data_IF_087454785655
#
_entry.id   IF_087454785655
#
_cell.length_a   1.000
_cell.length_b   1.000
_cell.length_c   1.000
_cell.angle_alpha   90.00
_cell.angle_beta   90.00
_cell.angle_gamma   90.00
#
_symmetry.space_group_name_H-M   'P 1'
#
loop_
_entity.id
_entity.type
_entity.pdbx_description
1 polymer ?
#
# COMPACT_ATOMS: atom_id res chain seq x y z
N UNK A 1 -66.38 -37.88 0.82
CA UNK A 1 -64.61 -38.73 0.75
C UNK A 1 -63.81 -38.38 -0.47
N UNK A 2 -64.09 -37.14 -0.50
CA UNK A 2 -63.26 -36.97 -2.25
C UNK A 2 -62.11 -35.53 -1.47
N UNK A 3 -61.80 -35.30 -0.63
CA UNK A 3 -61.07 -33.81 -0.21
C UNK A 3 -59.56 -34.55 0.36
N UNK A 4 -59.53 -35.41 0.80
CA UNK A 4 -58.20 -36.31 0.86
C UNK A 4 -57.14 -36.31 0.17
N UNK A 5 -57.47 -36.97 -1.28
CA UNK A 5 -56.94 -37.28 -2.57
C UNK A 5 -56.68 -35.83 -3.16
N UNK A 6 -57.33 -34.77 -2.69
CA UNK A 6 -57.02 -33.84 -3.66
C UNK A 6 -55.54 -33.13 -2.99
N UNK A 7 -56.04 -33.05 -1.18
CA UNK A 7 -54.92 -32.91 -0.37
C UNK A 7 -53.43 -33.51 -0.82
N UNK A 8 -53.62 -34.80 -0.57
CA UNK A 8 -52.32 -35.45 -0.56
C UNK A 8 -51.73 -35.59 -1.99
N UNK A 9 -52.01 -35.16 -2.80
CA UNK A 9 -51.71 -35.06 -4.57
C UNK A 9 -51.44 -33.56 -4.14
N UNK A 10 -51.81 -32.46 -4.22
CA UNK A 10 -51.04 -31.25 -3.46
C UNK A 10 -49.53 -31.06 -2.99
N UNK A 11 -49.66 -31.57 -1.74
CA UNK A 11 -48.68 -32.33 -1.25
C UNK A 11 -47.81 -32.77 -1.29
N UNK A 12 -48.10 -33.87 -2.35
CA UNK A 12 -47.17 -34.47 -3.11
C UNK A 12 -45.65 -33.77 -4.23
N UNK A 13 -46.87 -32.60 -4.53
CA UNK A 13 -46.53 -31.98 -5.69
C UNK A 13 -45.80 -30.93 -5.40
N UNK A 14 -46.07 -30.12 -3.82
CA UNK A 14 -45.15 -29.35 -3.22
C UNK A 14 -43.81 -30.02 -2.72
N UNK A 15 -42.58 -29.83 -3.62
CA UNK A 15 -41.62 -30.16 -3.23
C UNK A 15 -40.83 -29.54 -2.18
N UNK A 16 -40.57 -30.09 -0.87
CA UNK A 16 -40.04 -28.77 0.12
C UNK A 16 -39.26 -27.96 -0.62
N UNK A 17 -39.11 -26.45 -0.07
CA UNK A 17 -38.20 -25.64 -0.65
C UNK A 17 -37.02 -26.01 -0.28
N UNK A 18 -35.99 -26.32 -0.20
CA UNK A 18 -34.27 -27.27 -0.21
C UNK A 18 -33.93 -25.99 1.02
N UNK A 19 -34.10 -25.62 2.43
CA UNK A 19 -33.96 -24.85 2.88
C UNK A 19 -32.67 -24.07 2.96
N UNK A 20 -31.71 -25.15 1.93
CA UNK A 20 -30.62 -24.39 1.88
C UNK A 20 -30.41 -24.63 0.48
N UNK A 21 -29.84 -23.89 -0.47
CA UNK A 21 -29.57 -23.98 -1.64
C UNK A 21 -28.42 -24.70 -2.01
N UNK A 22 -28.49 -25.47 -3.26
CA UNK A 22 -27.22 -25.78 -3.78
C UNK A 22 -26.64 -25.26 -5.40
N UNK A 23 -25.61 -25.66 -5.20
CA UNK A 23 -25.28 -25.45 -6.71
C UNK A 23 -24.28 -26.12 -7.34
N UNK A 24 -24.36 -26.58 -8.91
CA UNK A 24 -23.61 -27.47 -9.38
C UNK A 24 -21.93 -26.93 -9.70
N UNK A 25 -21.24 -27.68 -9.19
CA UNK A 25 -19.55 -27.49 -9.10
C UNK A 25 -19.09 -28.28 -10.16
N UNK A 26 -17.93 -28.10 -10.72
CA UNK A 26 -17.01 -28.90 -11.75
C UNK A 26 -15.92 -29.54 -11.34
N UNK A 27 -15.86 -29.78 -9.70
CA UNK A 27 -14.83 -29.94 -8.59
C UNK A 27 -15.60 -31.40 -7.87
N UNK A 28 -16.99 -30.69 -7.35
CA UNK A 28 -17.30 -32.01 -6.35
C UNK A 28 -19.27 -31.94 -6.51
N UNK A 29 -19.34 -31.89 -7.82
CA UNK A 29 -20.74 -31.89 -8.40
C UNK A 29 -21.75 -30.71 -7.31
N UNK A 30 -23.14 -31.53 -6.35
CA UNK A 30 -24.10 -30.25 -6.09
C UNK A 30 -23.19 -30.02 -4.72
N UNK A 31 -23.50 -28.52 -4.50
CA UNK A 31 -22.57 -28.60 -2.93
C UNK A 31 -22.85 -27.36 -2.45
N UNK A 32 -23.59 -26.64 -1.47
CA UNK A 32 -24.40 -25.45 -0.58
C UNK A 32 -23.18 -24.44 -0.33
N UNK A 33 -23.01 -23.49 -0.40
CA UNK A 33 -22.87 -22.54 -0.44
C UNK A 33 -21.44 -22.55 0.91
N UNK A 34 -21.65 -22.59 1.86
CA UNK A 34 -21.42 -23.03 3.03
C UNK A 34 -19.72 -24.05 2.59
N UNK A 35 -20.37 -25.86 2.00
CA UNK A 35 -19.22 -26.64 1.47
C UNK A 35 -18.37 -26.04 0.73
N UNK A 36 -18.64 -25.28 -0.58
CA UNK A 36 -18.14 -24.09 -1.36
C UNK A 36 -17.01 -23.69 -0.70
N UNK A 37 -17.88 -22.92 0.26
CA UNK A 37 -16.53 -21.96 1.53
C UNK A 37 -15.20 -22.86 1.87
N UNK A 38 -15.65 -23.97 2.48
CA UNK A 38 -15.04 -25.16 3.09
C UNK A 38 -14.24 -25.60 2.22
N UNK A 39 -14.37 -25.36 0.96
CA UNK A 39 -13.49 -26.43 0.32
C UNK A 39 -12.38 -25.42 -0.49
N UNK A 40 -12.89 -24.10 -0.84
CA UNK A 40 -11.84 -23.14 -1.24
C UNK A 40 -11.06 -22.24 -0.18
N UNK A 41 -11.78 -22.14 0.91
CA UNK A 41 -11.15 -21.16 1.79
C UNK A 41 -9.67 -21.77 2.40
N UNK A 42 -8.90 -23.11 2.94
CA UNK A 42 -7.72 -22.84 2.71
C UNK A 42 -6.49 -22.51 1.57
N UNK A 43 -6.60 -22.97 0.63
CA UNK A 43 -6.47 -22.46 -0.73
C UNK A 43 -6.16 -21.15 -1.16
N UNK A 44 -7.40 -20.23 -0.82
CA UNK A 44 -7.58 -18.78 -1.24
C UNK A 44 -6.89 -18.60 0.16
N UNK A 45 -6.49 -18.53 0.97
CA UNK A 45 -6.17 -18.13 2.19
C UNK A 45 -4.48 -17.97 2.10
N UNK A 46 -4.44 -19.02 1.39
CA UNK A 46 -2.65 -19.47 1.11
C UNK A 46 -2.43 -18.70 -0.10
N UNK A 47 -3.07 -18.45 -1.19
CA UNK A 47 -3.00 -17.42 -2.16
C UNK A 47 -2.92 -16.09 -2.31
N UNK A 48 -3.95 -16.00 -1.21
CA UNK A 48 -3.79 -14.44 -0.41
C UNK A 48 -2.71 -14.19 -0.31
N UNK A 49 -1.94 -14.87 1.05
CA UNK A 49 -0.62 -14.59 1.67
C UNK A 49 0.10 -14.42 0.92
N UNK A 50 -0.12 -15.27 -0.68
CA UNK A 50 1.42 -15.29 -1.67
C UNK A 50 1.36 -14.20 -2.38
N UNK A 51 0.25 -13.42 -2.39
CA UNK A 51 0.11 -12.27 -3.05
C UNK A 51 0.85 -11.27 -2.55
N UNK A 52 1.14 -11.66 -1.17
CA UNK A 52 1.42 -10.48 -0.16
C UNK A 52 0.03 -9.66 0.32
N UNK A 53 -0.80 -10.12 0.49
CA UNK A 53 -1.64 -9.10 0.78
C UNK A 53 -1.53 -8.72 2.62
N UNK A 54 -1.80 -8.10 2.96
CA UNK A 54 -2.00 -7.52 4.61
C UNK A 54 -2.41 -8.48 5.95
N UNK A 55 -2.02 -8.99 6.40
CA UNK A 55 -2.85 -10.18 7.30
C UNK A 55 -3.90 -9.82 7.90
N UNK A 56 -4.01 -8.41 8.09
CA UNK A 56 -4.78 -8.36 9.10
C UNK A 56 -6.15 -7.66 8.13
N UNK A 57 -6.28 -8.04 6.64
CA UNK A 57 -7.15 -7.59 5.75
C UNK A 57 -7.74 -8.64 5.08
N UNK A 58 -6.69 -10.16 5.13
CA UNK A 58 -7.12 -11.31 5.11
C UNK A 58 -8.74 -11.72 4.92
N UNK A 59 -9.14 -11.43 6.58
CA UNK A 59 -10.64 -12.03 6.26
C UNK A 59 -11.47 -11.28 5.83
N UNK A 60 -11.19 -9.48 6.13
CA UNK A 60 -12.58 -8.90 4.63
C UNK A 60 -12.35 -9.23 3.58
N UNK A 61 -10.82 -9.36 2.96
CA UNK A 61 -10.21 -9.80 1.56
C UNK A 61 -11.29 -11.38 1.41
N UNK A 62 -11.53 -11.93 2.04
CA UNK A 62 -12.42 -13.34 1.72
C UNK A 62 -13.70 -12.82 1.98
N UNK A 63 -14.02 -12.45 3.53
CA UNK A 63 -15.41 -12.12 3.02
C UNK A 63 -16.19 -11.35 2.06
N UNK A 64 -15.43 -10.49 1.67
CA UNK A 64 -15.73 -9.90 0.19
C UNK A 64 -15.67 -10.48 -1.57
N UNK A 65 -14.67 -11.28 -1.10
CA UNK A 65 -14.89 -12.12 -2.37
C UNK A 65 -15.87 -13.18 -2.97
N UNK A 66 -16.11 -13.82 -1.11
CA UNK A 66 -17.38 -14.75 -1.10
C UNK A 66 -18.67 -13.97 -0.90
N UNK A 67 -19.00 -12.75 -0.58
CA UNK A 67 -20.03 -12.18 -0.81
C UNK A 67 -20.60 -11.76 -1.86
N UNK A 68 -19.39 -11.38 -2.97
CA UNK A 68 -19.36 -11.27 -4.25
C UNK A 68 -19.61 -12.65 -5.38
N UNK A 69 -19.10 -13.68 -5.07
CA UNK A 69 -19.31 -14.82 -5.20
C UNK A 69 -20.72 -15.66 -5.44
N UNK A 70 -21.23 -14.96 -4.14
CA UNK A 70 -22.66 -15.53 -3.18
C UNK A 70 -23.64 -14.78 -4.58
N UNK A 71 -23.63 -13.55 -4.74
CA UNK A 71 -24.34 -12.62 -5.34
C UNK A 71 -24.08 -13.00 -6.88
N UNK A 72 -23.02 -13.76 -7.41
CA UNK A 72 -22.77 -13.86 -8.91
C UNK A 72 -23.87 -15.18 -8.84
N UNK A 73 -23.88 -16.40 -8.42
CA UNK A 73 -24.15 -17.67 -8.13
C UNK A 73 -25.17 -17.88 -8.16
N UNK A 74 -26.00 -16.62 -6.95
CA UNK A 74 -27.38 -16.45 -6.68
C UNK A 74 -28.63 -16.17 -7.99
N UNK A 75 -27.54 -15.23 -8.67
CA UNK A 75 -28.15 -14.54 -9.67
C UNK A 75 -28.14 -16.15 -11.24
N UNK A 76 -27.28 -16.77 -11.27
CA UNK A 76 -26.77 -17.78 -11.88
C UNK A 76 -26.45 -18.84 -11.08
N UNK A 77 -27.39 -19.88 -10.95
CA UNK A 77 -26.68 -20.99 -10.22
C UNK A 77 -25.70 -21.92 -10.71
N UNK A 78 -25.61 -22.24 -12.58
CA UNK A 78 -24.68 -22.92 -13.23
C UNK A 78 -23.50 -22.61 -13.38
N UNK A 79 -22.91 -21.14 -13.23
CA UNK A 79 -22.08 -20.75 -13.32
C UNK A 79 -20.92 -21.54 -13.20
N UNK A 80 -20.82 -22.23 -11.62
CA UNK A 80 -19.62 -22.71 -11.23
C UNK A 80 -19.77 -24.67 -11.75
N UNK A 81 -21.01 -24.79 -12.51
CA UNK A 81 -21.23 -26.56 -13.39
C UNK A 81 -19.59 -27.20 -13.77
N UNK A 82 -19.67 -26.19 -14.75
CA UNK A 82 -18.11 -26.46 -15.59
C UNK A 82 -16.75 -26.01 -15.34
N UNK A 83 -16.84 -25.24 -14.19
CA UNK A 83 -15.76 -24.57 -13.29
C UNK A 83 -14.80 -25.83 -12.56
N UNK A 84 -13.20 -26.35 -12.69
CA UNK A 84 -12.56 -26.99 -12.07
C UNK A 84 -12.38 -26.01 -10.22
N UNK A 85 -11.83 -26.27 -9.30
CA UNK A 85 -11.49 -25.84 -8.14
C UNK A 85 -10.45 -24.42 -8.14
N UNK A 86 -9.55 -25.00 -9.04
CA UNK A 86 -8.49 -23.95 -9.47
C UNK A 86 -9.19 -22.43 -10.39
N UNK A 87 -9.92 -22.78 -11.22
CA UNK A 87 -10.70 -22.06 -11.93
C UNK A 87 -11.91 -21.28 -10.47
N UNK A 88 -12.25 -21.94 -9.96
CA UNK A 88 -12.92 -21.31 -9.24
C UNK A 88 -12.23 -20.13 -8.03
N UNK A 89 -11.00 -20.59 -7.55
CA UNK A 89 -10.29 -19.59 -6.85
C UNK A 89 -9.69 -18.26 -7.45
N UNK A 90 -9.50 -18.48 -9.23
CA UNK A 90 -9.05 -17.96 -9.94
C UNK A 90 -10.48 -16.38 -9.77
N UNK A 91 -11.87 -16.87 -9.52
CA UNK A 91 -13.35 -16.26 -9.73
C UNK A 91 -13.04 -15.39 -8.00
N UNK A 92 -12.61 -16.09 -7.44
CA UNK A 92 -12.26 -15.57 -5.69
C UNK A 92 -11.53 -14.47 -5.90
N UNK A 93 -10.37 -14.44 -6.69
CA UNK A 93 -9.26 -13.76 -6.47
C UNK A 93 -9.76 -12.74 -7.53
N UNK A 94 -10.03 -12.47 -8.44
CA UNK A 94 -10.62 -11.56 -9.20
C UNK A 94 -11.85 -10.66 -8.55
N UNK A 95 -12.45 -11.57 -7.47
CA UNK A 95 -13.54 -10.50 -6.76
C UNK A 95 -12.88 -9.85 -5.62
N UNK A 96 -11.73 -10.31 -5.34
CA UNK A 96 -10.98 -9.49 -4.01
C UNK A 96 -10.45 -8.26 -3.73
N UNK A 97 -10.30 -7.65 -5.19
CA UNK A 97 -9.85 -6.11 -5.01
C UNK A 97 -9.71 -5.49 -3.98
N UNK A 98 -8.02 -6.22 -3.75
CA UNK A 98 -7.28 -5.28 -2.59
C UNK A 98 -6.87 -4.21 -3.11
N UNK A 99 -6.83 -3.71 -4.56
CA UNK A 99 -7.02 -1.78 -4.45
C UNK A 99 -8.05 -1.54 -3.72
N UNK A 100 -8.69 -1.95 -3.09
CA UNK A 100 -9.88 -1.11 -2.57
C UNK A 100 -8.99 -0.90 -0.78
N UNK A 101 -9.02 -2.01 -0.49
CA UNK A 101 -8.19 -1.54 1.16
C UNK A 101 -6.46 -1.04 0.94
N UNK A 102 -6.06 -1.13 -0.56
CA UNK A 102 -4.62 -0.23 -0.83
C UNK A 102 -5.08 1.19 -0.99
N UNK A 103 -6.38 1.27 -1.21
CA UNK A 103 -6.46 2.83 -1.61
C UNK A 103 -6.98 3.40 0.07
N UNK A 104 -7.73 2.46 0.92
CA UNK A 104 -8.27 2.99 2.05
C UNK A 104 -7.01 3.24 3.06
N UNK A 105 -5.98 2.37 2.82
CA UNK A 105 -4.65 2.51 4.11
C UNK A 105 -3.85 3.66 3.04
N UNK A 106 -3.91 4.14 2.18
CA UNK A 106 -3.72 5.33 1.33
C UNK A 106 -3.90 6.57 1.54
N UNK A 107 -4.95 7.07 2.06
CA UNK A 107 -6.11 8.16 2.69
C UNK A 107 -5.98 8.17 4.35
N UNK A 108 -6.35 7.01 4.84
CA UNK A 108 -6.29 6.95 6.08
C UNK A 108 -5.64 5.89 6.71
N UNK A 109 -4.56 7.00 7.58
CA UNK A 109 -3.78 5.68 8.26
C UNK A 109 -3.87 6.55 9.83
N UNK A 110 -4.39 5.41 10.43
CA UNK A 110 -4.58 5.79 12.09
C UNK A 110 -2.96 5.80 12.49
N UNK A 111 -2.44 6.69 13.44
CA UNK A 111 -1.59 6.07 14.44
C UNK A 111 -1.26 4.81 15.06
N UNK A 112 -1.62 4.15 15.20
CA UNK A 112 -1.98 3.22 15.86
C UNK A 112 -1.96 1.98 14.55
N UNK A 113 -1.88 2.03 13.46
CA UNK A 113 -1.70 1.05 12.28
C UNK A 113 -0.07 1.28 11.84
N UNK A 114 0.39 2.49 12.29
CA UNK A 114 2.11 2.56 11.47
C UNK A 114 2.74 1.48 12.38
N UNK A 115 2.77 1.27 13.63
CA UNK A 115 3.77 0.41 13.97
C UNK A 115 3.37 -1.08 13.79
N UNK A 116 2.22 -1.66 13.24
CA UNK A 116 2.14 -3.21 13.10
C UNK A 116 2.54 -3.32 11.67
N UNK A 117 2.44 -2.51 10.44
CA UNK A 117 2.70 -2.79 9.21
C UNK A 117 3.44 -2.66 8.67
N UNK A 118 4.91 -2.13 9.05
CA UNK A 118 6.42 -1.95 8.56
C UNK A 118 6.74 -3.81 8.34
N UNK A 119 6.58 -3.89 7.29
CA UNK A 119 7.27 -4.98 6.16
C UNK A 119 8.90 -4.54 6.04
N UNK A 120 9.89 -4.69 6.75
CA UNK A 120 11.07 -4.49 6.24
C UNK A 120 11.45 -3.55 7.49
N UNK A 121 12.06 -3.00 8.47
CA UNK A 121 11.90 -2.14 9.21
C UNK A 121 12.75 -1.41 9.26
N UNK A 122 13.84 -0.91 7.99
CA UNK A 122 14.47 -0.07 7.94
C UNK A 122 14.07 1.58 7.44
N UNK A 123 13.61 0.92 6.35
CA UNK A 123 12.52 2.74 5.32
C UNK A 123 11.81 3.06 5.98
N UNK A 124 11.28 3.33 6.89
CA UNK A 124 10.23 4.43 7.51
C UNK A 124 10.04 4.35 8.85
N UNK A 125 10.93 3.47 9.53
CA UNK A 125 10.64 3.89 11.07
C UNK A 125 11.24 5.41 11.79
N UNK A 126 10.16 5.91 12.01
CA UNK A 126 10.35 7.20 12.95
C UNK A 126 10.35 6.17 13.81
N UNK A 127 11.72 5.69 14.26
CA UNK A 127 12.06 5.26 16.12
C UNK A 127 12.39 6.51 16.59
N UNK A 128 10.78 6.91 17.34
CA UNK A 128 11.18 8.11 18.16
C UNK A 128 10.46 7.37 19.68
N UNK A 129 10.85 5.77 19.38
CA UNK A 129 10.12 4.95 20.93
C UNK A 129 11.44 4.32 21.28
N UNK A 130 12.70 4.92 21.57
CA UNK A 130 13.39 4.60 23.13
C UNK A 130 12.37 5.32 24.22
N UNK A 131 11.53 4.62 24.57
CA UNK A 131 10.78 5.43 25.80
C UNK A 131 12.15 5.14 26.81
N UNK A 132 13.02 6.37 26.63
CA UNK A 132 13.61 6.82 28.05
C UNK A 132 12.35 6.95 28.57
N UNK A 133 11.92 5.74 29.86
CA UNK A 133 10.86 5.80 30.65
C UNK A 133 11.58 7.00 31.93
N UNK A 134 11.10 7.93 31.93
CA UNK A 134 11.07 8.79 32.65
C UNK A 134 9.85 7.89 33.97
N UNK A 135 9.72 7.24 34.75
CA UNK A 135 8.97 6.67 35.80
C UNK A 135 8.40 7.73 36.44
N UNK A 136 7.53 7.58 35.69
CA UNK A 136 6.64 9.09 36.82
C UNK A 136 5.30 9.48 36.53
N UNK A 137 5.09 9.84 35.08
CA UNK A 137 3.99 10.64 33.97
C UNK A 137 3.04 9.17 33.68
N UNK A 138 2.25 9.74 33.80
CA UNK A 138 0.75 8.91 33.71
C UNK A 138 0.30 9.36 31.90
N UNK A 139 -0.08 8.01 31.22
CA UNK A 139 -0.14 8.16 29.61
C UNK A 139 -1.52 9.33 29.54
N UNK A 140 -2.26 9.72 29.96
CA UNK A 140 -2.67 10.92 29.86
C UNK A 140 -2.05 12.29 29.56
N UNK A 141 -1.47 13.01 30.96
CA UNK A 141 -0.49 13.91 31.02
C UNK A 141 0.09 13.69 29.70
N UNK A 142 0.98 12.96 29.07
CA UNK A 142 1.74 12.49 28.74
C UNK A 142 1.08 13.20 26.54
N UNK A 143 -0.12 12.70 26.60
CA UNK A 143 -0.77 12.77 25.92
C UNK A 143 -1.75 14.46 25.88
N UNK A 144 -1.60 15.46 26.46
CA UNK A 144 -2.06 16.72 26.50
C UNK A 144 -0.70 17.21 26.39
N UNK A 145 0.25 17.04 26.81
CA UNK A 145 1.43 17.83 26.54
C UNK A 145 1.45 17.81 25.22
N UNK A 146 2.00 16.71 24.72
CA UNK A 146 1.57 16.59 22.96
C UNK A 146 0.99 17.44 22.24
N UNK A 147 0.13 17.35 22.85
CA UNK A 147 -1.19 18.45 21.90
C UNK A 147 -0.87 19.68 22.09
N UNK A 148 -0.50 20.05 23.46
CA UNK A 148 -0.11 21.63 23.77
C UNK A 148 0.86 21.83 22.89
N UNK A 149 1.94 20.73 22.80
CA UNK A 149 3.21 21.17 21.69
C UNK A 149 2.93 21.52 20.77
N UNK A 150 2.27 20.24 19.82
CA UNK A 150 1.45 20.23 18.68
C UNK A 150 0.75 21.79 17.90
N UNK A 151 -0.18 22.48 18.68
CA UNK A 151 -0.61 23.71 18.97
C UNK A 151 -0.18 24.88 19.39
N UNK A 152 1.19 24.83 19.81
CA UNK A 152 2.05 26.10 19.65
C UNK A 152 2.68 26.28 18.90
N UNK A 153 3.20 24.65 17.77
CA UNK A 153 3.90 24.95 16.79
C UNK A 153 3.37 25.14 15.69
N UNK A 154 2.19 25.03 15.37
CA UNK A 154 1.12 25.52 14.26
C UNK A 154 0.92 26.62 14.19
N UNK A 155 0.62 27.16 15.76
CA UNK A 155 0.33 28.82 15.90
C UNK A 155 1.54 29.57 15.75
N UNK A 156 2.96 29.12 16.34
CA UNK A 156 3.74 29.76 15.44
C UNK A 156 4.08 29.74 13.96
N UNK A 157 3.78 28.46 13.30
CA UNK A 157 3.85 28.66 11.63
C UNK A 157 2.65 29.49 11.04
N UNK A 158 1.84 29.48 11.76
CA UNK A 158 0.94 30.44 11.27
C UNK A 158 0.96 31.82 11.22
N UNK A 159 1.80 32.27 12.61
CA UNK A 159 2.12 34.08 12.63
C UNK A 159 2.84 33.99 11.81
N UNK A 160 4.21 33.21 11.70
CA UNK A 160 5.47 33.28 10.62
C UNK A 160 4.87 33.22 9.32
N UNK A 161 3.99 33.31 9.05
CA UNK A 161 3.06 33.22 7.24
C UNK A 161 2.05 33.95 7.48
N UNK A 162 1.53 34.67 7.91
CA UNK A 162 0.46 35.42 8.19
C UNK A 162 -0.33 36.36 7.05
N UNK A 163 1.10 36.90 6.64
CA UNK A 163 0.77 37.07 5.25
C UNK A 163 1.00 36.62 3.91
N UNK A 164 1.40 35.07 3.48
CA UNK A 164 1.83 34.38 3.07
C UNK A 164 0.30 33.71 2.64
N UNK A 165 -0.88 33.59 1.57
CA UNK A 165 -2.22 32.69 1.44
C UNK A 165 -1.30 31.18 1.16
N UNK A 166 -0.21 30.73 0.01
CA UNK A 166 -0.19 29.52 -0.03
C UNK A 166 1.01 29.39 0.94
N UNK A 167 1.51 29.55 1.96
CA UNK A 167 1.81 28.97 3.16
C UNK A 167 1.12 28.41 4.05
N UNK A 168 0.10 29.43 4.36
CA UNK A 168 -1.46 29.44 5.37
C UNK A 168 -1.97 27.86 4.40
N UNK A 169 -2.38 28.12 3.08
CA UNK A 169 -3.06 27.36 2.63
C UNK A 169 -2.15 25.66 2.31
N UNK A 170 -0.80 25.63 2.61
CA UNK A 170 0.07 24.60 2.96
C UNK A 170 -0.15 24.27 4.41
N UNK A 171 -0.53 24.91 5.09
CA UNK A 171 -0.58 24.83 6.81
C UNK A 171 -1.98 23.76 7.05
N UNK A 172 -3.06 24.59 6.57
CA UNK A 172 -4.30 23.72 6.56
C UNK A 172 -4.09 22.50 5.95
N UNK A 173 -3.48 22.69 4.79
CA UNK A 173 -3.79 21.22 3.90
C UNK A 173 -2.71 19.82 4.76
N UNK A 174 -1.78 20.57 5.85
CA UNK A 174 -1.01 19.41 6.41
C UNK A 174 -1.50 19.55 7.46
N UNK A 175 -2.88 20.36 8.15
CA UNK A 175 -3.23 19.89 9.68
C UNK A 175 -4.59 19.71 9.40
N UNK A 176 -5.05 19.52 8.40
CA UNK A 176 -6.57 19.07 7.91
C UNK A 176 -6.21 17.88 6.56
N UNK A 177 -7.91 17.32 6.47
CA UNK A 177 -8.08 16.53 5.63
C UNK A 177 -8.25 16.91 3.91
N UNK A 178 -8.03 17.70 4.06
CA UNK A 178 -8.52 18.90 3.00
C UNK A 178 -7.68 17.73 1.73
N UNK A 179 -8.28 17.60 0.22
CA UNK A 179 -7.89 17.32 -0.79
C UNK A 179 -6.88 18.27 -1.57
N UNK A 180 -5.61 17.35 -2.17
CA UNK A 180 -4.14 18.86 -2.59
C UNK A 180 -5.01 19.15 -3.72
N UNK A 181 -5.77 19.18 -4.59
CA UNK A 181 -6.69 20.07 -5.78
C UNK A 181 -7.09 21.03 -4.94
N UNK A 182 -7.75 20.83 -3.96
CA UNK A 182 -9.09 21.76 -3.01
C UNK A 182 -7.89 22.64 -2.21
N UNK A 183 -6.53 22.13 -1.56
CA UNK A 183 -5.81 23.40 -1.02
C UNK A 183 -4.77 23.97 -1.70
N UNK A 184 -4.74 23.56 -3.13
CA UNK A 184 -3.85 24.40 -3.92
C UNK A 184 -4.77 24.93 -4.60
N UNK A 185 -6.15 24.73 -5.09
CA UNK A 185 -7.07 26.00 -5.46
C UNK A 185 -7.33 27.22 -4.47
N UNK A 186 -6.99 26.76 -2.86
CA UNK A 186 -7.18 28.28 -2.13
C UNK A 186 -6.11 28.48 -2.17
N UNK A 187 -4.43 28.02 -2.45
CA UNK A 187 -3.82 28.65 -2.60
C UNK A 187 -3.16 29.57 -3.66
N UNK A 188 -4.22 29.66 -4.61
CA UNK A 188 -4.37 30.17 -5.97
C UNK A 188 -3.36 29.49 -7.00
N UNK A 189 -2.71 28.23 -6.44
CA UNK A 189 -1.53 27.27 -7.10
C UNK A 189 -2.54 26.25 -7.93
N UNK A 190 -3.95 26.54 -8.59
CA UNK A 190 -4.32 24.94 -9.33
C UNK A 190 -3.54 24.67 -10.62
N UNK A 191 -3.73 23.53 -11.02
CA UNK A 191 -3.08 23.22 -12.93
C UNK A 191 -2.00 22.49 -12.27
N UNK A 192 -1.04 23.14 -13.48
CA UNK A 192 0.21 22.84 -13.47
C UNK A 192 1.33 23.29 -12.39
N UNK A 193 0.25 24.65 -11.54
CA UNK A 193 1.47 25.37 -10.12
C UNK A 193 1.09 24.66 -9.08
N UNK A 194 0.24 23.30 -9.23
CA UNK A 194 0.19 22.53 -7.78
C UNK A 194 1.63 21.34 -7.68
N UNK A 195 1.66 21.39 -8.79
CA UNK A 195 3.58 20.45 -8.79
C UNK A 195 4.37 21.64 -7.71
N UNK A 196 4.76 22.60 -8.73
CA UNK A 196 5.32 23.37 -7.35
C UNK A 196 4.85 24.20 -6.59
N UNK A 197 4.29 24.16 -5.89
CA UNK A 197 3.39 24.35 -4.92
C UNK A 197 3.70 23.20 -4.15
N UNK A 198 3.49 22.22 -4.15
CA UNK A 198 3.57 21.08 -3.31
C UNK A 198 5.37 20.86 -2.99
N UNK A 199 6.06 20.58 -4.24
CA UNK A 199 6.88 20.53 -3.46
C UNK A 199 7.95 22.01 -2.98
N UNK A 200 7.58 23.67 -3.29
CA UNK A 200 8.70 24.34 -3.04
C UNK A 200 7.50 25.39 -1.84
N UNK A 201 6.50 24.92 -1.37
CA UNK A 201 6.06 25.86 -0.33
C UNK A 201 5.54 24.20 0.42
N UNK A 202 5.03 23.00 -0.30
CA UNK A 202 4.55 22.26 1.17
C UNK A 202 5.59 21.19 1.46
N UNK A 203 6.59 21.23 0.74
CA UNK A 203 7.31 20.32 1.20
C UNK A 203 8.73 20.81 2.67
N UNK A 204 8.83 21.53 2.22
CA UNK A 204 9.57 22.89 3.12
C UNK A 204 9.04 23.18 4.38
N UNK A 205 7.79 23.02 4.42
CA UNK A 205 6.81 23.53 5.79
C UNK A 205 6.69 22.56 6.34
N UNK A 206 6.54 20.71 6.15
CA UNK A 206 6.33 19.97 6.35
C UNK A 206 7.54 19.64 7.44
N UNK A 207 8.86 19.95 6.42
CA UNK A 207 9.80 19.95 6.88
C UNK A 207 10.64 20.66 8.10
N UNK A 208 10.15 21.87 8.48
CA UNK A 208 9.67 23.06 9.44
C UNK A 208 9.17 22.52 10.88
N UNK A 209 8.02 22.04 10.43
CA UNK A 209 7.14 21.25 11.09
C UNK A 209 7.48 19.83 12.07
N UNK A 210 8.74 19.38 10.89
CA UNK A 210 9.08 18.07 11.83
C UNK A 210 10.06 18.80 12.55
N UNK A 211 10.55 19.82 12.31
CA UNK A 211 12.24 19.92 13.01
C UNK A 211 11.34 20.66 14.20
N UNK A 212 10.81 21.21 14.56
CA UNK A 212 9.92 22.09 15.51
C UNK A 212 9.30 20.97 16.43
N UNK A 213 9.14 20.21 16.29
CA UNK A 213 8.07 19.46 17.50
C UNK A 213 9.00 18.11 17.50
N UNK A 214 10.68 17.94 16.88
CA UNK A 214 12.00 17.21 17.28
C UNK A 214 11.19 16.21 16.76
N UNK A 215 10.41 15.66 15.82
CA UNK A 215 9.85 14.64 15.03
C UNK A 215 11.06 14.37 14.04
N UNK A 216 12.28 15.21 14.09
CA UNK A 216 13.10 13.99 13.36
C UNK A 216 13.98 13.53 13.74
N UNK A 217 13.98 11.99 13.33
CA UNK A 217 15.26 11.41 13.34
C UNK A 217 16.22 11.82 11.99
N UNK A 218 17.37 11.67 12.33
CA UNK A 218 18.34 12.51 11.39
C UNK A 218 18.13 11.92 9.90
N UNK A 219 18.01 12.32 8.79
CA UNK A 219 17.50 11.54 7.47
C UNK A 219 18.50 10.39 7.52
N UNK A 220 18.38 9.51 7.53
CA UNK A 220 19.02 8.37 7.33
C UNK A 220 19.54 8.68 5.61
N UNK A 221 21.30 8.43 5.62
CA UNK A 221 22.11 8.87 4.40
C UNK A 221 21.47 8.03 3.55
N UNK A 222 21.34 8.48 2.13
CA UNK A 222 20.82 8.32 0.76
C UNK A 222 22.16 6.78 0.68
N UNK A 223 22.40 5.96 0.19
CA UNK A 223 23.53 5.55 -1.06
C UNK A 223 24.49 6.91 -1.95
N UNK A 224 23.18 7.39 -2.40
CA UNK A 224 23.72 8.91 -3.10
C UNK A 224 24.67 10.02 -2.02
N UNK A 225 23.99 10.14 -0.84
CA UNK A 225 24.73 11.28 0.09
C UNK A 225 26.20 10.61 0.38
N UNK A 226 25.96 9.11 0.61
CA UNK A 226 27.31 8.47 0.88
C UNK A 226 28.40 8.60 -0.39
N UNK A 227 27.85 8.19 -1.48
CA UNK A 227 29.03 7.93 -2.76
C UNK A 227 29.25 9.63 -2.88
N UNK A 228 28.41 10.79 -2.72
CA UNK A 228 29.09 11.89 -2.77
C UNK A 228 29.82 12.39 -1.92
N UNK A 229 29.96 12.12 -0.82
CA UNK A 229 30.97 12.28 0.26
C UNK A 229 32.34 11.21 0.19
N UNK A 230 32.51 10.49 -1.11
CA UNK A 230 33.49 10.13 -0.95
C UNK A 230 33.70 8.55 -1.39
N UNK A 231 32.45 7.75 -0.64
CA UNK A 231 32.40 6.37 -0.43
C UNK A 231 32.19 5.57 -1.57
N UNK A 232 33.37 5.76 -2.64
CA UNK A 232 33.53 4.80 -4.11
C UNK A 232 32.98 3.66 -4.03
N UNK A 233 33.68 2.62 -3.20
CA UNK A 233 34.69 1.42 -2.81
C UNK A 233 33.02 0.87 -3.01
N UNK A 234 31.32 1.09 -2.66
CA UNK A 234 30.99 -0.45 -2.25
C UNK A 234 29.80 -0.22 -3.89
N UNK A 235 30.05 0.81 -4.58
CA UNK A 235 29.82 1.08 -6.49
C UNK A 235 30.59 0.56 -7.10
N UNK A 236 31.80 0.40 -7.03
CA UNK A 236 33.10 -0.54 -7.84
C UNK A 236 32.83 -1.44 -7.64
N UNK A 237 32.44 -2.35 -6.05
CA UNK A 237 32.14 -3.90 -5.58
C UNK A 237 31.46 -4.05 -6.57
N UNK A 238 29.92 -3.43 -6.83
CA UNK A 238 28.89 -3.90 -7.09
C UNK A 238 29.06 -3.86 -8.79
N UNK A 239 29.34 -3.03 -9.13
CA UNK A 239 30.09 -2.99 -10.78
C UNK A 239 30.89 -4.13 -11.24
N UNK A 240 32.13 -4.36 -10.67
CA UNK A 240 32.75 -5.34 -10.97
C UNK A 240 31.94 -6.95 -10.50
N UNK A 241 30.73 -7.28 -9.58
CA UNK A 241 30.18 -8.25 -9.12
C UNK A 241 29.05 -8.42 -10.61
N UNK A 242 28.76 -7.03 -11.05
CA UNK A 242 28.44 -7.68 -12.65
C UNK A 242 28.54 -7.88 -13.93
N UNK A 243 30.03 -7.48 -13.67
CA UNK A 243 30.85 -8.05 -14.75
C UNK A 243 31.31 -9.30 -15.21
N UNK A 244 31.75 -9.97 -13.24
CA UNK A 244 31.79 -11.00 -13.57
C UNK A 244 30.62 -12.44 -13.87
N UNK A 245 29.54 -12.08 -13.37
CA UNK A 245 28.02 -12.33 -13.28
C UNK A 245 27.79 -12.89 -14.81
N UNK A 246 28.81 -11.87 -16.03
CA UNK A 246 28.22 -11.40 -16.89
C UNK A 246 27.07 -10.06 -17.70
N UNK A 247 26.83 -10.04 -16.49
CA UNK A 247 25.12 -8.98 -16.86
C UNK A 247 25.91 -7.32 -17.03
N UNK A 248 26.74 -7.16 -17.81
CA UNK A 248 27.13 -5.58 -18.32
C UNK A 248 26.39 -4.98 -18.83
N UNK A 249 24.73 -4.94 -18.77
CA UNK A 249 23.59 -4.11 -19.01
C UNK A 249 23.54 -3.76 -17.58
N UNK A 250 23.34 -4.43 -16.44
CA UNK A 250 23.03 -4.01 -15.29
C UNK A 250 24.48 -3.48 -14.48
N UNK A 251 25.72 -3.91 -15.12
CA UNK A 251 26.90 -2.89 -14.78
C UNK A 251 27.23 -1.60 -15.40
N UNK A 252 26.66 -1.24 -16.52
CA UNK A 252 26.36 -0.28 -17.04
C UNK A 252 25.14 0.58 -16.41
N UNK A 253 24.20 0.22 -15.91
CA UNK A 253 23.43 1.07 -15.48
C UNK A 253 23.78 1.56 -14.10
N UNK A 254 24.27 0.65 -13.60
CA UNK A 254 25.22 0.90 -11.68
C UNK A 254 26.10 2.27 -12.13
N UNK A 255 27.38 2.01 -13.24
CA UNK A 255 27.79 3.11 -13.57
C UNK A 255 27.03 4.04 -13.97
N UNK A 256 26.32 4.54 -14.43
CA UNK A 256 25.66 5.64 -15.37
C UNK A 256 24.51 6.48 -14.06
N UNK A 257 24.66 5.34 -12.97
CA UNK A 257 23.74 5.99 -11.51
C UNK A 257 24.88 6.67 -10.55
N UNK A 258 25.98 6.24 -10.43
CA UNK A 258 27.11 6.94 -10.34
C UNK A 258 27.76 8.08 -11.11
N UNK A 259 27.52 8.11 -12.43
CA UNK A 259 28.00 9.35 -13.18
C UNK A 259 26.97 10.45 -13.28
N UNK A 260 25.69 10.34 -12.34
CA UNK A 260 24.89 10.71 -12.65
C UNK A 260 24.37 11.19 -14.30
N UNK A 261 24.34 9.83 -14.62
CA UNK A 261 23.80 9.98 -16.38
C UNK A 261 21.72 10.25 -15.87
N UNK A 262 21.97 10.83 -17.53
CA UNK A 262 19.85 10.97 -17.50
C UNK A 262 19.75 9.19 -18.04
N UNK A 263 18.58 9.31 -18.18
CA UNK A 263 17.73 7.79 -18.38
C UNK A 263 17.97 8.21 -20.01
N UNK A 264 17.37 9.63 -20.56
CA UNK A 264 17.94 9.44 -22.34
C UNK A 264 19.20 8.83 -22.61
N UNK A 265 20.11 9.33 -21.89
CA UNK A 265 21.33 8.93 -22.67
C UNK A 265 21.81 7.58 -22.41
N UNK A 266 21.10 6.85 -21.45
CA UNK A 266 21.10 5.79 -21.17
C UNK A 266 20.77 4.58 -21.75
N UNK A 267 19.26 5.07 -22.01
CA UNK A 267 18.38 4.61 -23.75
C UNK A 267 19.47 4.77 -24.72
N UNK A 268 20.05 5.45 -25.19
CA UNK A 268 20.72 5.37 -26.40
C UNK A 268 21.88 4.62 -25.80
N UNK A 269 22.24 4.98 -25.13
CA UNK A 269 24.09 4.74 -25.03
C UNK A 269 23.45 2.65 -25.42
N UNK A 270 22.97 2.11 -24.64
CA UNK A 270 21.95 0.32 -24.40
C UNK A 270 21.63 0.06 -25.54
N UNK A 271 20.96 0.79 -26.08
CA UNK A 271 19.73 0.80 -27.46
C UNK A 271 18.34 0.14 -26.46
N UNK A 272 18.16 0.00 -25.75
CA UNK A 272 17.34 -0.66 -24.87
C UNK A 272 15.55 0.53 -24.49
N UNK A 273 14.73 -0.54 -24.91
CA UNK A 273 13.33 0.76 -24.60
C UNK A 273 13.53 0.94 -23.22
N UNK A 274 12.29 2.49 -23.15
CA UNK A 274 12.55 3.32 -21.76
C UNK A 274 11.91 2.82 -20.62
N UNK A 275 11.52 1.28 -20.74
CA UNK A 275 10.70 0.93 -19.80
C UNK A 275 11.98 -0.17 -19.04
N UNK A 276 12.24 -0.91 -19.91
CA UNK A 276 13.71 -1.82 -19.68
C UNK A 276 15.04 -0.97 -18.35
N UNK A 277 15.12 0.30 -18.78
CA UNK A 277 16.17 1.02 -18.66
C UNK A 277 15.44 1.62 -17.25
N UNK A 278 13.94 1.91 -16.79
CA UNK A 278 13.31 2.08 -15.58
C UNK A 278 13.39 1.30 -14.71
N UNK A 279 13.52 -0.14 -15.28
CA UNK A 279 13.40 -1.37 -14.53
C UNK A 279 15.13 -2.09 -13.76
N UNK A 280 15.49 -1.59 -15.07
CA UNK A 280 17.29 -1.72 -14.86
C UNK A 280 17.77 -0.64 -13.55
N UNK A 281 17.85 0.42 -13.60
CA UNK A 281 17.90 1.53 -12.67
C UNK A 281 17.12 1.42 -11.21
N UNK A 282 15.91 0.98 -11.09
CA UNK A 282 15.09 0.29 -9.94
C UNK A 282 16.23 -0.41 -9.30
N UNK A 283 16.34 -1.82 -10.01
CA UNK A 283 17.20 -2.79 -9.57
C UNK A 283 18.28 -2.50 -8.67
N UNK A 284 19.17 -1.78 -9.44
CA UNK A 284 20.42 -1.10 -9.53
C UNK A 284 20.23 -0.15 -8.20
N UNK A 285 19.17 0.40 -7.98
CA UNK A 285 18.42 1.59 -6.78
C UNK A 285 18.84 0.30 -5.41
N UNK A 286 17.82 -0.60 -5.49
CA UNK A 286 18.16 -1.66 -4.31
C UNK A 286 19.16 -2.11 -3.70
N UNK A 287 20.14 -2.74 -4.94
CA UNK A 287 21.20 -3.36 -4.33
C UNK A 287 22.56 -2.48 -3.88
N UNK A 288 22.25 -1.18 -4.95
CA UNK A 288 22.89 0.18 -4.09
C UNK A 288 22.49 0.26 -3.09
N UNK A 289 21.20 0.22 -2.26
CA UNK A 289 21.10 1.23 -0.83
C UNK A 289 21.38 -0.54 -0.04
N UNK A 290 21.50 -1.61 0.03
CA UNK A 290 21.84 -2.82 0.00
C UNK A 290 23.48 -2.50 0.12
N UNK A 291 24.55 -2.42 -0.34
CA UNK A 291 25.42 -2.56 -0.56
C UNK A 291 26.54 -1.11 0.52
N UNK A 292 25.27 -0.23 0.14
CA UNK A 292 25.83 0.97 0.88
C UNK A 292 25.19 1.01 2.43
N UNK A 293 24.39 -0.14 2.76
CA UNK A 293 23.75 -0.62 4.13
C UNK A 293 23.43 0.88 4.56
N UNK A 294 22.28 1.53 3.09
CA UNK A 294 21.40 2.73 3.26
C UNK A 294 19.53 2.11 3.51
N UNK A 295 18.68 2.43 4.18
CA UNK A 295 17.17 1.91 3.66
C UNK A 295 16.90 1.86 2.41
N UNK A 296 16.42 0.69 2.67
CA UNK A 296 16.11 0.41 1.13
C UNK A 296 14.37 0.89 0.31
#
# INVERSE_FOLDING_TARGET
>A
MFDNDVRSSIRAKIRPFPRVATYPTGWAGQRTFEQIYDDLIPSFNRLLRYYRNHELDIPDLIAHAFMRLWMDISADTSMLAAVDQGGALKLLLNRTNPQLYRKFYRREMYLEDIATRSGDPDDFIIDGYDHSHIIGYATYAEAIDLRIDIEKVITEMAEKYVDSLPHLAALYYITTEVGPDDAAAIAGRSGTKKCWWLTSVVKPMREELCEKLELFKPRQETWRDRHLAGVEAPLLRLVARYEAEGNLRMAATVQSMGAYESCKTLVERLGLSKYTIHMLRRNAHKELNKVYGCPA
#
